data_IF_256410416087
#
_entry.id   IF_256410416087
#
_cell.length_a   1.000
_cell.length_b   1.000
_cell.length_c   1.000
_cell.angle_alpha   90.00
_cell.angle_beta   90.00
_cell.angle_gamma   90.00
#
_symmetry.space_group_name_H-M   'P 1'
#
loop_
_entity.id
_entity.type
_entity.pdbx_description
1 polymer ?
#
# COMPACT_ATOMS: atom_id res chain seq x y z
N UNK A 1 -17.77 -2.20 15.79
CA UNK A 1 -16.36 -1.61 14.86
C UNK A 1 -15.29 -1.68 15.59
N UNK A 2 -14.68 -2.72 15.55
CA UNK A 2 -13.37 -3.43 15.53
C UNK A 2 -12.11 -3.40 14.71
N UNK A 3 -11.25 -2.79 15.34
CA UNK A 3 -9.85 -3.39 14.78
C UNK A 3 -9.40 -3.79 13.63
N UNK A 4 -8.75 -2.29 12.75
CA UNK A 4 -7.89 -2.68 11.66
C UNK A 4 -6.31 -1.59 11.50
N UNK A 5 -6.04 -1.61 12.97
CA UNK A 5 -5.26 -1.14 13.36
C UNK A 5 -3.86 -1.91 13.65
N UNK A 6 -4.26 -3.36 13.34
CA UNK A 6 -2.67 -4.49 13.87
C UNK A 6 -2.28 -5.09 12.72
N UNK A 7 -1.96 -4.65 11.94
CA UNK A 7 -1.68 -4.97 10.61
C UNK A 7 -0.32 -4.23 10.22
N UNK A 8 -0.04 -2.93 10.43
CA UNK A 8 0.71 -2.32 9.86
C UNK A 8 2.21 -2.06 10.39
N UNK A 9 2.65 -2.85 12.02
CA UNK A 9 3.56 -2.65 12.65
C UNK A 9 4.12 -4.20 12.32
N UNK A 10 4.27 -5.25 11.69
CA UNK A 10 4.68 -6.22 10.88
C UNK A 10 6.39 -6.43 10.75
N UNK A 11 6.51 -5.41 9.82
CA UNK A 11 7.62 -5.13 9.35
C UNK A 11 8.78 -4.51 10.32
N UNK A 12 8.69 -4.13 11.10
CA UNK A 12 9.20 -3.72 12.75
C UNK A 12 9.47 -4.32 13.61
N UNK A 13 8.77 -5.61 13.61
CA UNK A 13 8.76 -6.29 14.84
C UNK A 13 9.92 -7.82 14.29
N UNK A 14 10.37 -7.81 13.25
CA UNK A 14 11.16 -8.35 12.19
C UNK A 14 12.43 -8.36 12.30
N UNK A 15 12.61 -7.08 12.68
CA UNK A 15 14.34 -6.61 12.68
C UNK A 15 14.60 -6.22 14.07
N UNK A 16 13.49 -6.92 15.03
CA UNK A 16 14.64 -6.87 16.21
C UNK A 16 14.74 -8.61 16.74
N UNK A 17 14.26 -9.07 16.25
CA UNK A 17 14.37 -10.82 15.94
C UNK A 17 15.91 -11.35 15.89
N UNK A 18 16.77 -10.72 14.92
CA UNK A 18 17.63 -11.29 14.29
C UNK A 18 18.41 -11.51 15.88
N UNK A 19 18.70 -12.14 16.49
CA UNK A 19 19.45 -12.94 17.31
C UNK A 19 19.30 -13.65 18.43
N UNK A 20 17.82 -13.43 18.76
CA UNK A 20 17.66 -14.71 20.16
C UNK A 20 16.78 -15.12 20.32
N UNK A 21 15.99 -15.84 19.30
CA UNK A 21 15.25 -16.71 19.13
C UNK A 21 15.61 -17.83 18.51
N UNK A 22 15.74 -19.11 19.61
CA UNK A 22 16.56 -20.25 19.20
C UNK A 22 15.87 -20.49 17.59
N UNK A 23 16.39 -20.66 16.60
CA UNK A 23 16.31 -21.10 15.98
C UNK A 23 15.44 -22.65 15.96
N UNK A 24 13.73 -22.60 16.33
CA UNK A 24 13.43 -24.08 16.35
C UNK A 24 13.53 -25.17 14.99
N UNK A 25 14.26 -26.13 15.14
CA UNK A 25 14.24 -26.92 14.24
C UNK A 25 13.03 -27.95 14.44
N UNK A 26 12.04 -27.52 15.15
CA UNK A 26 10.55 -28.80 15.42
C UNK A 26 9.95 -28.25 14.04
N UNK A 27 9.70 -29.35 13.52
CA UNK A 27 9.09 -29.08 12.05
C UNK A 27 7.60 -28.56 13.01
N UNK A 28 7.68 -27.55 11.80
CA UNK A 28 5.59 -26.87 11.79
C UNK A 28 4.57 -28.49 12.44
N UNK A 29 4.11 -27.78 13.30
CA UNK A 29 2.64 -28.59 14.26
C UNK A 29 2.18 -29.25 12.91
N UNK A 30 1.81 -30.76 12.95
CA UNK A 30 0.79 -31.25 12.02
C UNK A 30 -0.51 -30.58 11.95
N UNK A 31 -0.74 -29.83 10.53
CA UNK A 31 -2.06 -29.43 10.60
C UNK A 31 -3.48 -30.26 10.87
N UNK A 32 -4.24 -29.94 11.76
CA UNK A 32 -5.29 -30.55 12.62
C UNK A 32 -6.46 -31.55 11.26
N UNK A 33 -6.36 -33.09 11.25
CA UNK A 33 -7.28 -33.83 10.01
C UNK A 33 -7.89 -33.89 9.46
N UNK A 34 -8.78 -32.71 10.08
CA UNK A 34 -10.18 -32.01 9.98
C UNK A 34 -9.90 -31.01 8.03
N UNK A 35 -8.56 -30.59 8.17
CA UNK A 35 -8.54 -29.99 6.54
C UNK A 35 -7.73 -30.12 5.83
N UNK A 36 -7.42 -31.34 5.80
CA UNK A 36 -6.46 -32.30 4.72
C UNK A 36 -7.19 -32.89 3.64
N UNK A 37 -7.21 -32.34 2.27
CA UNK A 37 -7.90 -33.05 1.21
C UNK A 37 -6.32 -34.10 1.00
N UNK A 38 -7.25 -35.44 0.88
CA UNK A 38 -6.06 -36.41 0.40
C UNK A 38 -6.15 -36.00 -1.55
N UNK A 39 -5.51 -36.81 -2.10
CA UNK A 39 -5.23 -36.84 -3.97
C UNK A 39 -4.40 -37.87 -4.04
N UNK A 40 -5.09 -39.32 -4.56
CA UNK A 40 -4.52 -40.01 -5.39
C UNK A 40 -4.39 -40.72 -6.61
N UNK A 41 -3.10 -40.86 -7.09
CA UNK A 41 -3.31 -40.96 -8.98
C UNK A 41 -1.78 -41.94 -9.17
N UNK A 42 -1.93 -42.14 -10.32
CA UNK A 42 -0.93 -43.38 -10.71
C UNK A 42 0.24 -42.06 -11.00
N UNK A 43 1.75 -43.13 -10.85
CA UNK A 43 2.87 -42.44 -11.00
C UNK A 43 2.77 -41.81 -12.45
N UNK A 44 2.76 -42.58 -13.66
CA UNK A 44 2.55 -42.73 -14.77
C UNK A 44 1.71 -41.52 -15.39
N UNK A 45 0.96 -41.15 -14.35
CA UNK A 45 -0.30 -39.85 -14.81
C UNK A 45 0.58 -38.72 -14.66
N UNK A 46 1.78 -38.81 -13.68
CA UNK A 46 2.00 -37.01 -13.17
C UNK A 46 3.32 -37.08 -14.39
N UNK A 47 3.99 -38.24 -14.77
CA UNK A 47 5.30 -38.60 -16.12
C UNK A 47 4.87 -38.02 -17.02
N UNK A 48 3.53 -37.65 -17.50
CA UNK A 48 3.04 -37.40 -18.83
C UNK A 48 3.69 -36.00 -18.66
N UNK A 49 3.70 -35.32 -18.05
CA UNK A 49 3.96 -33.53 -17.91
C UNK A 49 5.58 -33.33 -17.52
N UNK A 50 6.77 -33.54 -18.18
CA UNK A 50 7.77 -33.76 -16.59
C UNK A 50 8.52 -32.36 -16.50
N UNK A 51 7.94 -31.25 -16.91
CA UNK A 51 8.21 -30.08 -17.22
C UNK A 51 7.51 -29.40 -16.32
N UNK A 52 6.57 -29.75 -15.83
CA UNK A 52 6.12 -29.59 -14.79
C UNK A 52 6.39 -29.77 -13.17
N UNK A 53 5.89 -29.27 -12.34
CA UNK A 53 6.84 -29.52 -10.93
C UNK A 53 6.21 -30.72 -10.39
N UNK A 54 5.17 -31.22 -10.37
CA UNK A 54 4.52 -32.68 -10.17
C UNK A 54 5.20 -33.81 -11.39
N UNK A 55 5.56 -33.64 -12.07
CA UNK A 55 6.10 -34.43 -12.82
C UNK A 55 7.59 -34.53 -13.19
N UNK A 56 8.40 -33.19 -12.43
CA UNK A 56 9.44 -33.01 -12.43
C UNK A 56 10.41 -33.74 -11.12
N UNK A 57 11.59 -33.75 -10.70
CA UNK A 57 12.02 -34.37 -9.63
C UNK A 57 11.79 -33.20 -8.51
N UNK A 58 10.43 -31.83 -9.08
CA UNK A 58 10.91 -30.65 -7.96
C UNK A 58 9.75 -31.43 -6.68
N UNK A 59 9.27 -32.28 -7.36
CA UNK A 59 8.15 -33.16 -6.38
C UNK A 59 8.59 -33.80 -4.56
N UNK A 60 9.74 -33.98 -5.37
CA UNK A 60 10.71 -34.35 -4.12
C UNK A 60 10.92 -33.87 -2.64
N UNK A 61 11.08 -32.09 -3.04
CA UNK A 61 11.25 -31.48 -2.15
C UNK A 61 10.00 -31.61 -1.23
N UNK A 62 9.00 -31.49 -1.41
CA UNK A 62 7.26 -31.72 -0.75
C UNK A 62 6.80 -33.30 -0.28
N UNK A 63 7.86 -34.59 -0.32
CA UNK A 63 7.78 -35.76 0.19
C UNK A 63 7.74 -35.55 1.72
N UNK A 64 6.95 -36.22 2.19
CA UNK A 64 7.16 -36.68 4.01
C UNK A 64 7.52 -37.69 3.64
N UNK A 65 8.98 -38.44 3.95
CA UNK A 65 9.04 -39.98 4.24
C UNK A 65 7.86 -40.25 5.36
N UNK A 66 7.69 -39.78 6.60
CA UNK A 66 7.36 -40.29 7.77
C UNK A 66 5.99 -40.67 7.26
N UNK A 67 5.35 -39.61 7.10
CA UNK A 67 3.73 -40.36 6.41
C UNK A 67 3.73 -40.78 4.36
N UNK A 68 4.88 -40.72 4.29
CA UNK A 68 5.03 -41.60 2.78
C UNK A 68 4.00 -40.92 1.62
N UNK A 69 3.70 -39.84 1.87
CA UNK A 69 3.17 -38.65 0.66
C UNK A 69 3.76 -37.62 0.23
N UNK A 70 3.27 -36.75 -0.64
CA UNK A 70 3.78 -35.32 -0.91
C UNK A 70 2.52 -34.62 -0.25
N UNK A 71 3.00 -33.56 0.10
CA UNK A 71 2.39 -32.71 1.22
C UNK A 71 2.47 -31.22 0.64
N UNK A 72 1.15 -30.32 0.29
CA UNK A 72 1.08 -29.20 -0.49
C UNK A 72 0.21 -28.03 0.49
N UNK A 73 0.78 -27.25 0.99
CA UNK A 73 -0.16 -26.40 1.78
C UNK A 73 -0.26 -25.40 0.89
N UNK A 74 -1.38 -26.08 -0.13
CA UNK A 74 -1.98 -25.01 -0.90
C UNK A 74 -3.44 -25.37 -0.85
N UNK A 75 -4.19 -24.29 -1.67
CA UNK A 75 -5.56 -24.63 -2.24
C UNK A 75 -6.07 -25.97 -2.53
N UNK A 76 -6.61 -26.80 -1.95
CA UNK A 76 -7.30 -28.45 -2.13
C UNK A 76 -8.09 -28.51 -3.36
N UNK A 77 -8.89 -27.27 -3.53
CA UNK A 77 -10.09 -26.95 -4.10
C UNK A 77 -9.48 -26.72 -6.00
N UNK A 78 -8.43 -25.88 -5.82
CA UNK A 78 -8.01 -25.83 -7.37
C UNK A 78 -7.27 -26.96 -7.48
N UNK A 79 -6.13 -27.49 -6.47
CA UNK A 79 -5.70 -28.67 -6.90
C UNK A 79 -6.29 -29.45 -7.72
N UNK A 80 -7.60 -30.12 -7.73
CA UNK A 80 -8.43 -30.71 -8.14
C UNK A 80 -8.59 -30.48 -9.99
N UNK A 81 -8.34 -29.05 -10.19
CA UNK A 81 -8.23 -28.97 -11.75
C UNK A 81 -6.99 -29.26 -12.01
N UNK A 82 -5.82 -28.84 -11.60
CA UNK A 82 -4.38 -29.31 -11.42
C UNK A 82 -3.88 -31.23 -12.07
N UNK A 83 -4.89 -31.49 -10.86
CA UNK A 83 -4.75 -32.80 -11.42
C UNK A 83 -5.91 -33.74 -12.42
N UNK A 84 -6.88 -33.14 -12.52
CA UNK A 84 -7.05 -33.80 -13.59
C UNK A 84 -6.75 -33.31 -14.87
N UNK A 85 -5.85 -32.13 -14.69
CA UNK A 85 -4.96 -32.24 -16.58
C UNK A 85 -3.95 -33.02 -16.93
N UNK A 86 -3.37 -33.62 -15.76
CA UNK A 86 -2.46 -34.95 -15.81
C UNK A 86 -3.24 -36.17 -16.06
N UNK A 87 -4.46 -36.11 -16.18
CA UNK A 87 -5.44 -37.40 -15.92
C UNK A 87 -5.69 -37.38 -17.70
N UNK A 88 -6.34 -36.06 -17.90
CA UNK A 88 -7.21 -35.74 -19.31
C UNK A 88 -6.63 -34.81 -20.59
N UNK A 89 -4.99 -34.92 -20.26
CA UNK A 89 -3.76 -33.81 -20.89
C UNK A 89 -4.96 -32.75 -21.57
N UNK A 90 -5.90 -32.08 -20.96
CA UNK A 90 -6.91 -30.98 -20.95
C UNK A 90 -7.13 -29.96 -19.66
N UNK A 91 -6.60 -28.80 -20.07
CA UNK A 91 -6.44 -27.74 -18.75
C UNK A 91 -8.05 -27.56 -18.93
N UNK A 92 -8.83 -27.34 -17.69
CA UNK A 92 -10.05 -26.55 -17.51
C UNK A 92 -10.20 -25.31 -16.90
N UNK A 93 -10.08 -24.23 -17.21
CA UNK A 93 -10.58 -23.21 -15.98
C UNK A 93 -12.35 -22.92 -15.96
N UNK A 94 -12.16 -23.56 -14.26
CA UNK A 94 -13.20 -23.12 -13.52
C UNK A 94 -13.95 -21.85 -12.91
N UNK A 95 -14.95 -21.59 -13.55
CA UNK A 95 -15.28 -20.60 -13.64
C UNK A 95 -16.08 -19.97 -12.20
N UNK A 96 -16.36 -20.72 -11.15
CA UNK A 96 -16.92 -20.47 -10.05
C UNK A 96 -15.87 -19.94 -9.49
N UNK A 97 -14.36 -20.32 -9.48
CA UNK A 97 -13.19 -19.53 -8.84
C UNK A 97 -12.62 -18.47 -9.22
N UNK A 98 -11.65 -17.59 -8.32
CA UNK A 98 -11.01 -16.64 -8.54
C UNK A 98 -10.13 -16.74 -9.60
N UNK A 99 -10.03 -15.95 -10.59
CA UNK A 99 -8.78 -15.70 -11.96
C UNK A 99 -7.67 -15.99 -11.13
N UNK A 100 -7.23 -15.03 -10.37
CA UNK A 100 -5.81 -14.42 -9.63
C UNK A 100 -5.24 -15.94 -9.07
N UNK A 101 -6.21 -16.05 -7.73
CA UNK A 101 -5.56 -17.83 -7.36
C UNK A 101 -5.60 -18.68 -8.02
N UNK A 102 -6.37 -19.19 -9.14
CA UNK A 102 -6.11 -19.83 -10.14
C UNK A 102 -4.87 -20.05 -10.73
N UNK A 103 -4.87 -18.80 -11.45
CA UNK A 103 -3.02 -18.38 -12.56
C UNK A 103 -2.14 -18.87 -11.24
N UNK A 104 -2.34 -18.51 -10.08
CA UNK A 104 -0.96 -18.99 -8.76
C UNK A 104 -0.97 -20.41 -8.73
N UNK A 105 -2.00 -20.89 -8.29
CA UNK A 105 -1.72 -22.18 -8.58
C UNK A 105 -1.43 -22.87 -9.92
N UNK A 106 -1.75 -22.40 -10.92
CA UNK A 106 -0.75 -22.74 -12.32
C UNK A 106 0.55 -22.33 -12.10
N UNK A 107 0.94 -21.20 -11.64
CA UNK A 107 2.54 -20.93 -11.73
C UNK A 107 3.14 -21.56 -10.98
N UNK A 108 2.25 -22.15 -9.51
CA UNK A 108 3.25 -22.73 -8.98
C UNK A 108 3.79 -23.76 -8.98
N UNK A 109 2.45 -25.10 -9.83
CA UNK A 109 2.35 -26.11 -10.30
C UNK A 109 3.47 -26.47 -11.78
N UNK A 110 3.87 -25.03 -12.14
CA UNK A 110 4.53 -25.22 -13.40
C UNK A 110 4.02 -25.13 -14.62
N UNK A 111 2.52 -25.25 -14.71
CA UNK A 111 1.46 -25.29 -15.84
C UNK A 111 1.32 -23.85 -16.29
N UNK A 112 1.41 -23.84 -17.82
CA UNK A 112 1.52 -22.46 -18.37
C UNK A 112 -0.16 -22.27 -18.78
N UNK A 113 -0.52 -21.28 -18.56
CA UNK A 113 -2.39 -21.00 -18.53
C UNK A 113 -2.88 -21.27 -20.04
N UNK A 114 -1.67 -20.92 -21.08
CA UNK A 114 -1.72 -20.95 -22.47
C UNK A 114 -2.35 -21.95 -22.95
N UNK A 115 -2.46 -23.17 -22.08
CA UNK A 115 -2.52 -24.68 -22.43
C UNK A 115 -4.16 -24.91 -21.85
N UNK A 116 -5.07 -24.08 -21.54
CA UNK A 116 -5.98 -23.87 -21.03
C UNK A 116 -7.05 -24.37 -22.78
N UNK A 117 -7.95 -25.56 -22.28
CA UNK A 117 -8.13 -26.31 -23.67
C UNK A 117 -9.56 -25.38 -24.43
N UNK A 118 -9.59 -25.66 -25.85
CA UNK A 118 -10.47 -24.49 -26.38
C UNK A 118 -12.11 -24.19 -25.27
N UNK A 119 -12.35 -25.30 -24.93
CA UNK A 119 -13.99 -24.96 -24.28
C UNK A 119 -14.23 -24.50 -23.13
N UNK A 120 -12.83 -23.59 -22.30
CA UNK A 120 -13.13 -22.86 -21.80
C UNK A 120 -12.28 -21.57 -21.90
N UNK A 121 -11.47 -22.03 -22.83
CA UNK A 121 -10.55 -20.75 -23.53
C UNK A 121 -11.30 -19.64 -23.22
N UNK A 122 -12.46 -19.25 -24.25
CA UNK A 122 -12.77 -17.94 -23.99
C UNK A 122 -13.51 -17.28 -22.48
N UNK A 123 -13.88 -18.28 -21.59
CA UNK A 123 -14.55 -17.68 -20.15
C UNK A 123 -13.59 -17.14 -19.77
N UNK A 124 -12.23 -17.90 -19.72
CA UNK A 124 -10.69 -17.67 -19.22
C UNK A 124 -10.71 -16.03 -19.28
N UNK A 125 -10.11 -15.80 -20.71
CA UNK A 125 -10.01 -14.57 -21.46
C UNK A 125 -10.81 -13.96 -21.59
N UNK A 126 -12.20 -13.79 -21.48
CA UNK A 126 -12.70 -13.00 -20.47
C UNK A 126 -12.52 -12.43 -19.07
N UNK A 127 -12.79 -13.52 -18.45
CA UNK A 127 -12.22 -12.63 -16.94
C UNK A 127 -11.21 -11.92 -16.77
N UNK A 128 -9.62 -12.69 -17.57
CA UNK A 128 -8.76 -11.84 -17.70
C UNK A 128 -8.55 -10.66 -18.03
N UNK A 129 -9.38 -9.90 -19.38
CA UNK A 129 -9.71 -9.11 -19.54
C UNK A 129 -10.53 -7.90 -18.63
N UNK A 130 -11.72 -8.79 -17.74
CA UNK A 130 -12.58 -7.85 -17.37
C UNK A 130 -11.34 -7.30 -15.89
N UNK A 131 -10.54 -8.65 -15.14
CA UNK A 131 -9.88 -8.30 -14.41
C UNK A 131 -8.32 -7.21 -14.72
N UNK A 132 -7.91 -7.46 -15.99
CA UNK A 132 -7.10 -6.14 -16.23
C UNK A 132 -7.83 -4.91 -16.34
N UNK A 133 -8.73 -4.49 -16.86
CA UNK A 133 -9.78 -3.56 -16.66
C UNK A 133 -9.71 -2.64 -15.53
N UNK A 134 -9.94 -3.70 -14.56
CA UNK A 134 -10.65 -3.34 -13.14
C UNK A 134 -9.24 -2.81 -12.38
N UNK A 135 -8.01 -3.70 -12.98
CA UNK A 135 -6.87 -3.24 -11.98
C UNK A 135 -6.02 -1.71 -12.54
N UNK A 136 -6.99 -1.42 -13.91
CA UNK A 136 -5.88 -0.13 -14.71
C UNK A 136 -7.12 0.90 -14.17
N UNK A 137 -8.39 0.67 -13.58
CA UNK A 137 -9.41 1.69 -13.59
C UNK A 137 -8.86 2.08 -11.82
N UNK A 138 -8.29 1.34 -11.18
CA UNK A 138 -7.86 1.51 -9.87
C UNK A 138 -6.87 2.63 -10.07
N UNK A 139 -5.91 1.90 -11.12
CA UNK A 139 -4.82 2.90 -10.77
C UNK A 139 -4.92 3.92 -11.56
N UNK A 140 -5.89 4.54 -11.98
CA UNK A 140 -6.26 5.47 -12.93
C UNK A 140 -7.25 6.62 -11.77
N UNK A 141 -7.97 5.61 -10.96
CA UNK A 141 -7.94 6.55 -9.48
C UNK A 141 -7.29 7.20 -8.40
N UNK A 142 -6.75 5.80 -8.47
CA UNK A 142 -5.28 6.35 -7.46
C UNK A 142 -5.21 7.70 -7.12
N UNK A 143 -4.53 8.33 -8.31
CA UNK A 143 -4.07 9.88 -8.43
C UNK A 143 -5.05 10.88 -8.35
N UNK A 144 -6.74 10.63 -8.69
CA UNK A 144 -7.68 11.20 -8.49
C UNK A 144 -8.27 11.21 -6.81
N UNK A 145 -8.05 10.10 -6.27
CA UNK A 145 -8.42 9.86 -4.81
C UNK A 145 -7.74 10.82 -4.26
N UNK A 146 -6.10 10.64 -4.49
CA UNK A 146 -4.79 11.29 -3.72
C UNK A 146 -5.17 12.80 -3.77
N UNK A 147 -5.05 13.34 -5.08
CA UNK A 147 -5.43 14.92 -5.31
C UNK A 147 -6.94 15.43 -4.82
N UNK A 148 -7.84 14.45 -4.38
CA UNK A 148 -9.31 14.94 -3.33
C UNK A 148 -8.61 15.06 -2.02
N UNK A 149 -7.91 14.20 -1.53
CA UNK A 149 -7.33 14.10 0.04
C UNK A 149 -6.92 15.40 0.63
N UNK A 150 -5.58 15.10 -0.10
CA UNK A 150 -4.70 16.91 -0.45
C UNK A 150 -5.40 17.88 -0.72
N UNK A 151 -6.02 18.33 -1.84
CA UNK A 151 -6.91 19.51 -2.13
C UNK A 151 -7.88 19.90 -0.60
N UNK A 152 -8.16 18.86 -0.16
CA UNK A 152 -9.57 18.91 0.82
C UNK A 152 -8.66 19.31 2.54
N UNK A 153 -7.33 19.02 2.39
CA UNK A 153 -6.61 19.15 3.85
C UNK A 153 -5.70 20.24 3.54
N UNK A 154 -5.29 20.51 2.33
CA UNK A 154 -4.84 21.85 2.01
C UNK A 154 -5.69 23.16 2.55
N UNK A 155 -6.77 22.78 1.53
CA UNK A 155 -7.88 23.93 1.81
C UNK A 155 -8.16 24.34 2.80
N UNK A 156 -8.60 23.46 3.86
CA UNK A 156 -8.65 23.62 5.32
C UNK A 156 -7.23 24.40 5.90
N UNK A 157 -6.25 24.35 6.00
CA UNK A 157 -5.15 24.61 6.40
C UNK A 157 -4.99 26.21 5.64
N UNK A 158 -5.08 26.56 4.79
CA UNK A 158 -5.11 28.12 4.29
C UNK A 158 -6.16 28.41 4.68
N UNK A 159 -7.63 28.37 4.57
CA UNK A 159 -8.57 28.62 5.49
C UNK A 159 -8.38 29.15 6.84
N UNK A 160 -7.54 28.10 7.93
CA UNK A 160 -7.15 28.41 8.52
C UNK A 160 -6.09 29.65 8.95
N UNK A 161 -5.25 29.98 7.98
CA UNK A 161 -4.55 30.89 8.24
C UNK A 161 -4.14 32.17 7.41
N UNK A 162 -5.33 32.37 6.69
CA UNK A 162 -6.09 33.58 6.48
C UNK A 162 -6.57 34.05 6.99
N UNK A 163 -7.69 33.20 7.65
CA UNK A 163 -8.28 33.61 9.09
C UNK A 163 -7.82 34.33 10.05
N UNK A 164 -6.46 33.62 10.40
CA UNK A 164 -5.76 34.06 11.59
C UNK A 164 -4.82 34.87 11.03
N UNK A 165 -4.51 35.38 9.90
CA UNK A 165 -3.51 37.17 9.70
C UNK A 165 -5.00 38.23 9.64
N UNK A 166 -6.08 37.29 9.26
CA UNK A 166 -7.35 38.60 9.32
C UNK A 166 -7.32 39.03 11.22
N UNK A 167 -7.25 37.77 11.77
CA UNK A 167 -7.61 38.06 13.59
C UNK A 167 -6.41 39.20 13.70
N UNK A 168 -5.38 38.93 13.37
CA UNK A 168 -4.02 39.48 14.10
C UNK A 168 -4.46 40.97 13.45
N UNK A 169 -4.58 41.66 12.64
CA UNK A 169 -4.58 42.80 11.94
C UNK A 169 -6.17 42.87 12.55
N UNK A 170 -7.23 42.94 13.48
CA UNK A 170 -8.10 43.20 13.35
C UNK A 170 -7.99 44.15 15.18
N UNK A 171 -8.27 45.59 15.38
CA UNK A 171 -8.43 45.88 16.62
C UNK A 171 -9.17 45.35 18.03
N UNK A 172 -8.64 45.04 18.48
CA UNK A 172 -9.31 44.08 19.75
C UNK A 172 -9.85 44.92 20.08
N UNK A 173 -11.50 44.84 19.80
CA UNK A 173 -13.12 45.79 20.34
C UNK A 173 -13.12 45.59 21.72
N UNK A 174 -12.83 44.76 22.68
CA UNK A 174 -12.87 44.51 24.13
C UNK A 174 -12.37 45.27 25.03
N UNK A 175 -11.18 46.13 24.74
CA UNK A 175 -10.29 46.92 25.26
C UNK A 175 -10.46 48.43 24.69
N UNK A 176 -11.48 48.89 23.71
CA UNK A 176 -11.33 49.94 23.23
C UNK A 176 -11.74 51.24 24.28
N UNK A 177 -11.99 50.82 25.66
CA UNK A 177 -12.26 52.02 26.82
C UNK A 177 -11.51 53.01 27.17
N UNK A 178 -10.16 52.65 27.20
CA UNK A 178 -9.48 52.80 28.02
C UNK A 178 -7.95 53.27 27.44
N UNK A 179 -7.28 52.88 26.30
CA UNK A 179 -6.24 53.23 26.06
C UNK A 179 -6.67 52.45 23.78
N UNK A 180 -5.69 53.63 23.44
CA UNK A 180 -6.12 53.41 21.96
C UNK A 180 -5.74 52.42 21.59
N UNK A 181 -6.18 51.71 19.70
CA UNK A 181 -6.62 51.10 19.36
C UNK A 181 -5.06 49.65 18.89
N UNK A 182 -5.32 49.23 19.99
CA UNK A 182 -4.24 47.74 20.39
C UNK A 182 -4.76 46.52 19.39
N UNK A 183 -4.30 45.94 18.46
CA UNK A 183 -4.36 44.49 17.65
C UNK A 183 -4.67 43.68 18.30
N UNK A 184 -5.15 42.78 18.21
CA UNK A 184 -5.33 41.26 19.14
C UNK A 184 -4.06 40.44 18.84
N UNK A 185 -2.99 40.71 18.30
CA UNK A 185 -1.68 40.51 17.30
C UNK A 185 -1.15 40.91 18.53
N UNK A 186 -0.59 42.39 19.11
CA UNK A 186 -0.25 42.73 20.22
C UNK A 186 -0.43 42.42 21.47
N UNK A 187 -1.37 42.00 21.71
CA UNK A 187 -2.18 41.58 22.83
C UNK A 187 -2.28 40.48 23.35
N UNK A 188 -2.02 39.26 22.09
CA UNK A 188 -1.60 37.91 22.11
C UNK A 188 -0.02 37.57 21.43
N UNK A 189 0.48 38.33 21.56
CA UNK A 189 1.80 37.56 20.59
C UNK A 189 2.29 36.04 20.77
N UNK A 190 2.13 35.40 21.86
CA UNK A 190 2.94 34.61 21.95
C UNK A 190 2.03 33.28 21.29
N UNK A 191 0.78 33.49 21.14
CA UNK A 191 -0.50 32.42 21.08
C UNK A 191 -0.60 32.77 19.53
N UNK A 192 -0.56 33.73 18.75
CA UNK A 192 -0.06 33.98 17.20
C UNK A 192 1.00 33.63 16.93
N UNK A 193 2.10 33.87 17.57
CA UNK A 193 3.38 33.48 16.98
C UNK A 193 3.56 31.91 16.73
N UNK A 194 3.10 31.44 18.04
CA UNK A 194 2.79 29.65 18.06
C UNK A 194 2.23 29.17 17.13
N UNK A 195 1.11 29.69 16.51
CA UNK A 195 0.22 29.40 15.87
C UNK A 195 0.45 29.35 14.28
N UNK A 196 1.62 30.51 14.13
CA UNK A 196 2.01 31.42 12.54
C UNK A 196 3.23 30.26 12.14
N UNK A 197 3.90 29.79 13.03
CA UNK A 197 5.15 28.87 13.32
C UNK A 197 4.71 27.43 13.01
N UNK A 198 3.06 26.99 13.55
CA UNK A 198 2.78 25.87 13.02
C UNK A 198 1.96 25.49 11.78
N UNK A 199 1.37 27.07 11.74
CA UNK A 199 0.97 26.78 9.90
C UNK A 199 2.23 26.86 8.80
N UNK A 200 2.99 27.45 9.17
CA UNK A 200 4.07 27.35 8.24
C UNK A 200 5.14 26.03 8.70
N UNK A 201 5.51 25.75 9.18
CA UNK A 201 5.54 24.19 9.50
C UNK A 201 5.04 23.26 8.82
N UNK A 202 4.16 23.19 8.94
CA UNK A 202 2.65 22.55 8.04
C UNK A 202 3.10 22.89 6.69
N UNK A 203 2.84 23.82 6.26
CA UNK A 203 3.21 23.85 4.73
C UNK A 203 4.75 23.33 4.42
N UNK A 204 5.68 23.89 5.06
CA UNK A 204 6.72 23.41 4.57
C UNK A 204 6.93 21.91 4.42
N UNK A 205 6.20 20.92 5.77
CA UNK A 205 6.18 19.56 5.08
C UNK A 205 5.11 19.10 4.16
N UNK A 206 4.14 19.85 4.23
CA UNK A 206 3.72 19.35 3.02
C UNK A 206 4.02 19.48 1.45
N UNK A 207 5.07 21.09 1.75
CA UNK A 207 5.91 21.05 0.39
C UNK A 207 6.84 20.03 0.17
N UNK A 208 7.40 19.88 1.51
CA UNK A 208 8.43 18.88 0.67
C UNK A 208 7.85 17.19 0.52
N UNK A 209 6.92 16.90 1.05
CA UNK A 209 5.99 15.57 0.73
C UNK A 209 6.05 16.01 -1.03
N UNK A 210 5.55 16.61 -1.50
CA UNK A 210 4.94 17.35 -3.06
C UNK A 210 5.92 16.90 -3.49
N UNK A 211 7.30 17.75 -3.32
CA UNK A 211 9.12 17.49 -3.44
C UNK A 211 9.60 16.39 -3.39
N UNK A 212 8.99 15.43 -2.66
CA UNK A 212 9.71 13.81 -2.85
C UNK A 212 9.03 13.34 -3.55
N UNK A 213 7.78 13.43 -3.77
CA UNK A 213 6.58 12.56 -4.52
C UNK A 213 6.54 12.72 -5.90
N UNK A 214 7.66 14.14 -5.79
CA UNK A 214 7.95 14.09 -7.75
C UNK A 214 8.72 13.55 -8.56
N UNK A 215 8.21 13.36 -9.56
CA UNK A 215 9.41 12.19 -10.22
C UNK A 215 10.83 13.35 -11.21
N UNK A 216 10.36 14.44 -11.14
CA UNK A 216 11.31 15.27 -11.79
C UNK A 216 11.07 16.56 -10.59
N UNK A 217 12.26 16.30 -9.71
CA UNK A 217 12.70 17.82 -8.87
C UNK A 217 12.46 18.88 -9.03
N UNK A 218 13.32 18.97 -10.29
CA UNK A 218 13.95 20.34 -10.59
C UNK A 218 12.71 21.39 -11.37
N UNK A 219 12.31 19.91 -12.08
CA UNK A 219 10.89 20.12 -12.71
C UNK A 219 9.74 20.88 -11.78
N UNK A 220 9.63 20.03 -10.65
CA UNK A 220 8.71 20.45 -9.93
C UNK A 220 8.50 21.76 -9.26
N UNK A 221 10.04 22.46 -9.11
CA UNK A 221 10.67 23.24 -7.73
C UNK A 221 9.98 24.98 -9.12
N UNK A 222 10.15 24.59 -10.14
CA UNK A 222 10.58 25.97 -11.32
C UNK A 222 8.79 25.76 -11.64
N UNK A 223 7.27 24.76 -11.22
CA UNK A 223 6.53 24.87 -11.27
C UNK A 223 5.67 26.10 -10.91
N UNK A 224 4.65 26.74 -11.20
CA UNK A 224 4.12 27.99 -10.52
C UNK A 224 3.02 27.60 -9.24
N UNK A 225 2.20 26.16 -9.29
CA UNK A 225 2.22 25.69 -7.74
C UNK A 225 3.18 25.32 -6.56
N UNK A 226 4.48 24.74 -7.39
CA UNK A 226 5.31 25.07 -6.18
C UNK A 226 5.77 26.11 -5.90
N UNK A 227 5.83 27.04 -6.70
CA UNK A 227 6.42 28.67 -6.17
C UNK A 227 5.37 29.40 -5.75
N UNK A 228 4.24 29.15 -5.47
CA UNK A 228 3.33 29.66 -4.38
C UNK A 228 3.75 29.37 -3.00
N UNK A 229 3.62 28.10 -2.94
CA UNK A 229 3.93 27.43 -1.72
C UNK A 229 5.54 28.27 -1.00
N UNK A 230 6.56 28.12 -2.39
CA UNK A 230 7.62 29.01 -1.34
C UNK A 230 7.53 30.10 -1.12
N UNK A 231 6.26 30.97 -1.75
CA UNK A 231 6.33 32.34 -1.53
C UNK A 231 5.69 32.52 0.26
N UNK A 232 4.38 31.79 -0.12
CA UNK A 232 4.02 31.75 1.18
C UNK A 232 4.52 31.79 2.67
N UNK A 233 5.61 30.51 2.27
CA UNK A 233 6.56 30.29 3.66
C UNK A 233 7.47 31.56 4.16
N UNK A 234 7.92 32.15 2.86
CA UNK A 234 9.49 32.82 2.98
C UNK A 234 9.38 33.95 4.06
N UNK A 235 8.05 34.60 3.91
CA UNK A 235 8.59 36.59 5.01
C UNK A 235 8.52 35.52 6.31
N UNK A 236 7.93 34.56 6.69
CA UNK A 236 8.09 34.07 7.86
C UNK A 236 9.92 33.80 8.61
N UNK A 237 10.35 33.02 7.49
CA UNK A 237 11.86 33.06 7.75
C UNK A 237 12.64 33.82 7.19
N UNK A 238 12.21 34.92 6.59
CA UNK A 238 13.19 35.86 6.60
C UNK A 238 13.17 36.58 7.61
N UNK A 239 11.66 36.96 8.39
CA UNK A 239 11.69 37.33 9.49
C UNK A 239 12.18 37.32 10.81
N UNK A 240 12.67 35.32 10.73
CA UNK A 240 13.22 34.81 11.83
C UNK A 240 14.77 35.00 11.64
N UNK A 241 14.91 34.70 10.16
CA UNK A 241 16.58 35.18 10.11
C UNK A 241 16.71 36.68 10.30
N UNK A 242 16.17 37.37 10.50
CA UNK A 242 16.94 38.84 10.45
C UNK A 242 16.56 39.67 12.04
N UNK A 243 15.98 38.46 13.03
CA UNK A 243 15.74 38.36 14.16
C UNK A 243 17.04 37.57 14.58
N UNK A 244 17.34 36.68 13.97
CA UNK A 244 18.97 35.60 14.57
C UNK A 244 20.03 36.92 14.61
N UNK A 245 20.16 37.52 13.06
CA UNK A 245 21.20 38.60 13.13
C UNK A 245 21.46 39.18 14.01
N UNK A 246 20.03 39.74 14.69
CA UNK A 246 20.23 40.99 15.67
C UNK A 246 20.62 40.44 17.02
N UNK A 247 20.49 39.62 17.09
CA UNK A 247 21.00 38.89 19.11
C UNK A 247 22.54 38.78 18.59
N UNK A 248 23.34 38.49 18.19
CA UNK A 248 24.75 38.53 17.25
C UNK A 248 25.46 39.75 17.35
#
# INVERSE_FOLDING_TARGET
>A
MGSSAAAAWLPFAKASAVGWSPISRTSLPKPPAALKRRYDTWKNTLERFPETLLGSNEREFFYDEDAKEYFFDRDPDLFRHILAFYRTGRLHYPQTECLVSYEEELAFFGIIPDLISDCCYEDYKDKKRENQERLMEERIDAPEKRKDLTFRVTGFFIAVSVLCNIIETIPCKYLAHTYGSISCGDLYEKQFFVLDTACVVIFTIEYLFRLYAAPDRCKFVRSIMSLIDVIAILPYYIGLGLQVNKIF
#
